data_IF_996414767213
#
_entry.id   IF_996414767213
#
_cell.length_a   1.000
_cell.length_b   1.000
_cell.length_c   1.000
_cell.angle_alpha   90.00
_cell.angle_beta   90.00
_cell.angle_gamma   90.00
#
_symmetry.space_group_name_H-M   'P 1'
#
loop_
_entity.id
_entity.type
_entity.pdbx_description
1 polymer ?
#
# COMPACT_ATOMS: atom_id res chain seq x y z
N UNK A 1 -22.88 0.30 13.13
CA UNK A 1 -21.97 0.17 12.83
C UNK A 1 -21.34 0.98 11.86
N UNK A 2 -20.36 1.81 11.42
CA UNK A 2 -20.11 2.49 9.92
C UNK A 2 -18.90 1.66 9.51
N UNK A 3 -18.89 0.53 8.59
CA UNK A 3 -18.11 0.44 8.41
C UNK A 3 -17.02 0.97 8.00
N UNK A 4 -17.41 1.95 7.12
CA UNK A 4 -16.04 2.63 6.46
C UNK A 4 -15.33 3.40 7.59
N UNK A 5 -15.95 4.43 8.39
CA UNK A 5 -15.83 4.91 9.20
C UNK A 5 -14.77 4.20 10.31
N UNK A 6 -14.97 3.03 10.34
CA UNK A 6 -13.94 1.64 11.55
C UNK A 6 -12.78 1.42 10.52
N UNK A 7 -13.07 1.09 9.04
CA UNK A 7 -11.98 0.77 8.51
C UNK A 7 -10.85 2.09 8.41
N UNK A 8 -11.57 3.08 8.31
CA UNK A 8 -10.24 4.17 8.19
C UNK A 8 -9.49 4.15 9.76
N UNK A 9 -10.56 4.67 10.33
CA UNK A 9 -9.79 4.45 11.74
C UNK A 9 -8.51 3.15 12.26
N UNK A 10 -8.63 1.70 11.76
CA UNK A 10 -8.24 0.52 11.57
C UNK A 10 -6.93 1.02 10.82
N UNK A 11 -6.80 1.78 9.53
CA UNK A 11 -5.92 1.98 8.43
C UNK A 11 -5.00 3.13 9.08
N UNK A 12 -5.65 4.12 9.97
CA UNK A 12 -5.07 5.31 10.39
C UNK A 12 -3.86 4.85 11.86
N UNK A 13 -4.81 3.55 12.57
CA UNK A 13 -3.93 2.72 13.73
C UNK A 13 -2.86 2.33 13.03
N UNK A 14 -2.82 1.10 12.72
CA UNK A 14 -2.67 0.38 12.42
C UNK A 14 -0.80 0.59 11.22
N UNK A 15 -1.69 1.84 10.21
CA UNK A 15 -0.36 2.04 9.73
C UNK A 15 0.54 3.40 10.09
N UNK A 16 -0.10 4.25 10.76
CA UNK A 16 0.78 5.49 11.06
C UNK A 16 0.79 5.70 12.75
N UNK A 17 -0.19 6.03 13.29
CA UNK A 17 0.18 6.29 15.02
C UNK A 17 -0.79 5.15 15.67
N UNK A 18 -0.01 4.17 16.00
CA UNK A 18 -0.15 2.55 17.15
C UNK A 18 -0.47 3.13 18.31
N UNK A 19 0.19 4.26 18.65
CA UNK A 19 0.69 4.88 19.86
C UNK A 19 -0.49 5.72 20.23
N UNK A 20 -1.36 6.46 19.28
CA UNK A 20 -2.41 6.95 19.55
C UNK A 20 -3.40 6.81 20.74
N UNK A 21 -3.59 5.20 20.31
CA UNK A 21 -4.31 4.13 21.12
C UNK A 21 -3.94 3.63 22.20
N UNK A 22 -2.03 3.84 22.55
CA UNK A 22 -1.20 3.03 23.55
C UNK A 22 -1.16 1.59 23.11
N UNK A 23 -1.32 1.80 21.44
CA UNK A 23 -0.59 -0.02 21.21
C UNK A 23 0.66 -0.14 20.20
N UNK A 24 1.37 -0.38 20.44
CA UNK A 24 3.01 -0.86 19.99
C UNK A 24 2.93 -2.18 18.84
N UNK A 25 3.20 -1.87 17.59
CA UNK A 25 3.19 -2.98 16.47
C UNK A 25 4.75 -3.50 16.80
N UNK A 26 4.64 -5.07 16.31
CA UNK A 26 5.81 -5.36 16.11
C UNK A 26 6.63 -5.19 14.89
N UNK A 27 8.01 -6.15 14.72
CA UNK A 27 8.87 -5.60 13.72
C UNK A 27 8.01 -5.79 12.17
N UNK A 28 7.25 -6.67 12.60
CA UNK A 28 6.26 -7.13 11.25
C UNK A 28 5.16 -6.56 11.18
N UNK A 29 4.92 -5.49 12.14
CA UNK A 29 3.56 -4.86 11.73
C UNK A 29 2.28 -5.50 12.68
N UNK A 30 2.65 -6.57 13.34
CA UNK A 30 1.35 -7.35 13.90
C UNK A 30 1.36 -6.47 15.46
N UNK A 31 0.33 -6.31 15.67
CA UNK A 31 -0.14 -6.13 16.75
C UNK A 31 -1.79 -7.08 17.74
N UNK A 32 -1.71 -7.51 18.85
CA UNK A 32 -2.26 -8.28 19.38
C UNK A 32 -4.07 -7.52 19.51
N UNK A 33 -4.95 -8.89 19.07
CA UNK A 33 -6.32 -8.76 18.70
C UNK A 33 -7.06 -7.82 19.63
N UNK A 34 -7.30 -8.93 20.73
CA UNK A 34 -7.60 -8.24 22.09
C UNK A 34 -7.02 -7.52 22.67
N UNK A 35 -5.95 -6.92 22.42
CA UNK A 35 -5.28 -5.31 22.26
C UNK A 35 -6.20 -4.25 22.07
N UNK A 36 -6.23 -4.66 20.86
CA UNK A 36 -6.74 -3.86 19.41
C UNK A 36 -8.21 -4.11 19.55
N UNK A 37 -8.67 -4.60 20.05
CA UNK A 37 -10.35 -4.34 20.80
C UNK A 37 -10.98 -3.65 21.87
N UNK A 38 -9.82 -3.54 22.78
CA UNK A 38 -10.03 -3.52 24.07
C UNK A 38 -9.86 -1.10 23.84
N UNK A 39 -8.54 -1.14 23.01
CA UNK A 39 -8.18 0.18 22.49
C UNK A 39 -8.89 0.88 21.98
N UNK A 40 -9.69 0.21 20.75
CA UNK A 40 -10.63 1.09 19.58
C UNK A 40 -12.66 0.82 20.86
N UNK A 41 -12.37 -0.22 21.74
CA UNK A 41 -13.91 -0.26 21.92
C UNK A 41 -15.10 -1.01 20.93
N UNK A 42 -14.52 -1.76 20.38
CA UNK A 42 -14.70 -2.48 19.22
C UNK A 42 -15.45 -3.75 19.58
N UNK A 43 -15.99 -5.18 19.22
CA UNK A 43 -15.91 -6.12 18.86
C UNK A 43 -15.41 -6.96 18.08
N UNK A 44 -15.01 -8.30 18.40
CA UNK A 44 -14.68 -9.43 17.73
C UNK A 44 -15.39 -9.73 16.32
N UNK A 45 -16.41 -9.18 16.33
CA UNK A 45 -17.67 -9.56 15.23
C UNK A 45 -17.57 -8.37 14.78
N UNK A 46 -17.52 -7.24 15.09
CA UNK A 46 -16.81 -6.00 14.56
C UNK A 46 -15.82 -5.87 13.65
N UNK A 47 -14.71 -6.15 14.10
CA UNK A 47 -13.51 -6.24 13.22
C UNK A 47 -13.02 -7.42 12.12
N UNK A 48 -14.12 -8.63 12.46
CA UNK A 48 -13.77 -9.92 11.49
C UNK A 48 -15.24 -9.15 10.40
N UNK A 49 -16.22 -8.38 10.52
CA UNK A 49 -16.30 -7.94 9.74
C UNK A 49 -16.03 -6.75 8.55
N UNK A 50 -15.48 -6.24 9.50
CA UNK A 50 -14.86 -5.16 8.60
C UNK A 50 -13.31 -5.92 7.75
N UNK A 51 -12.91 -6.31 8.18
CA UNK A 51 -11.60 -7.58 7.61
C UNK A 51 -11.80 -8.11 6.60
N UNK A 52 -13.32 -8.87 6.56
CA UNK A 52 -13.49 -9.77 5.58
C UNK A 52 -14.61 -9.03 4.02
N UNK A 53 -15.32 -7.81 4.80
CA UNK A 53 -16.00 -7.00 3.85
C UNK A 53 -14.83 -5.58 3.05
N UNK A 54 -13.29 -6.06 3.46
CA UNK A 54 -12.33 -4.90 3.04
C UNK A 54 -11.99 -5.44 1.32
N UNK A 55 -12.48 -5.34 0.34
CA UNK A 55 -12.20 -5.31 -0.94
C UNK A 55 -11.12 -5.06 -1.54
N UNK A 56 -10.02 -4.49 -0.76
CA UNK A 56 -8.68 -4.00 -0.94
C UNK A 56 -7.67 -5.33 -0.02
N UNK A 57 -8.39 -5.85 0.74
CA UNK A 57 -7.60 -6.86 1.61
C UNK A 57 -6.61 -5.92 2.62
N UNK A 58 -6.58 -4.71 3.03
CA UNK A 58 -5.81 -3.89 3.71
C UNK A 58 -5.51 -4.54 4.90
N UNK A 59 -6.23 -5.57 5.80
CA UNK A 59 -5.79 -6.30 7.06
C UNK A 59 -5.66 -7.30 6.71
N UNK A 60 -4.69 -7.96 7.63
CA UNK A 60 -4.90 -9.21 7.38
C UNK A 60 -4.50 -9.92 9.24
N UNK A 61 -5.09 -11.20 9.37
CA UNK A 61 -4.92 -11.72 10.36
C UNK A 61 -3.57 -12.75 10.40
N UNK A 62 -2.95 -13.14 11.49
CA UNK A 62 -1.77 -14.38 11.61
C UNK A 62 -2.61 -15.40 11.34
N UNK A 63 -1.96 -16.75 11.46
CA UNK A 63 -2.73 -18.10 11.21
C UNK A 63 -3.58 -18.75 12.46
N UNK A 64 -3.27 -17.91 13.50
CA UNK A 64 -4.02 -18.23 14.91
C UNK A 64 -5.39 -17.33 15.06
N UNK A 65 -5.45 -16.29 14.06
CA UNK A 65 -6.58 -15.07 14.27
C UNK A 65 -6.51 -14.32 15.95
N UNK A 66 -4.88 -14.49 16.23
CA UNK A 66 -4.69 -13.48 17.44
C UNK A 66 -4.28 -12.43 17.10
N UNK A 67 -3.40 -12.02 16.25
CA UNK A 67 -2.96 -10.92 15.70
C UNK A 67 -2.82 -10.45 14.39
N UNK A 68 -2.89 -9.46 14.14
CA UNK A 68 -3.38 -8.32 12.79
C UNK A 68 -2.45 -7.31 12.39
N UNK A 69 -2.05 -6.64 11.18
CA UNK A 69 -1.23 -5.94 10.97
C UNK A 69 -2.39 -5.37 9.54
N UNK A 70 -1.53 -4.00 8.95
CA UNK A 70 -2.23 -3.73 7.90
C UNK A 70 -1.08 -4.15 7.03
N UNK A 71 -1.13 -4.73 5.46
CA UNK A 71 -0.65 -5.34 4.44
C UNK A 71 0.28 -4.49 3.97
N UNK A 72 0.26 -3.12 4.07
CA UNK A 72 0.87 -2.55 3.60
C UNK A 72 0.85 -0.42 4.40
N UNK A 73 1.85 0.38 3.71
CA UNK A 73 1.38 1.87 3.27
C UNK A 73 1.60 1.97 4.57
N UNK A 74 2.18 1.58 5.64
CA UNK A 74 3.06 2.14 7.08
C UNK A 74 3.88 3.49 7.01
N UNK A 75 3.60 4.77 7.71
CA UNK A 75 4.64 5.94 7.54
C UNK A 75 5.59 5.39 8.57
N UNK A 76 5.98 4.69 9.51
CA UNK A 76 7.46 4.12 10.12
C UNK A 76 7.74 2.90 9.72
N UNK A 77 9.39 2.33 9.78
CA UNK A 77 9.98 1.12 9.32
C UNK A 77 8.93 -0.17 10.03
N UNK A 78 8.80 -0.92 9.16
CA UNK A 78 7.69 -2.10 9.80
C UNK A 78 8.42 -2.98 8.22
N UNK A 79 8.73 -4.49 8.89
CA UNK A 79 9.50 -5.70 8.17
C UNK A 79 7.77 -6.40 8.12
N UNK A 80 7.50 -6.55 6.86
CA UNK A 80 6.32 -7.42 6.52
C UNK A 80 6.39 -8.77 6.44
N UNK A 81 7.80 -9.19 6.26
CA UNK A 81 8.17 -10.27 5.73
C UNK A 81 7.79 -10.84 4.19
N UNK A 82 7.46 -9.85 3.70
CA UNK A 82 7.20 -9.76 2.24
C UNK A 82 8.60 -10.59 1.21
N UNK A 83 8.70 -11.64 0.99
CA UNK A 83 9.69 -12.11 0.03
C UNK A 83 10.17 -10.98 -1.44
N UNK A 84 11.40 -10.98 -1.39
CA UNK A 84 11.76 -10.37 -3.45
C UNK A 84 11.44 -11.14 -3.99
N UNK A 85 10.81 -10.47 -5.23
CA UNK A 85 10.34 -11.55 -5.99
C UNK A 85 10.61 -10.54 -7.67
N UNK A 86 11.23 -11.41 -8.89
CA UNK A 86 11.10 -10.61 -10.26
C UNK A 86 10.04 -10.21 -10.26
N UNK A 87 9.53 -8.90 -10.82
CA UNK A 87 8.73 -7.72 -11.06
C UNK A 87 8.47 -8.82 -12.31
N UNK A 88 7.26 -8.10 -13.35
CA UNK A 88 6.53 -8.24 -14.98
C UNK A 88 7.47 -7.47 -15.78
N UNK A 89 7.65 -7.32 -16.66
CA UNK A 89 8.43 -6.39 -17.66
C UNK A 89 8.25 -5.03 -17.60
N UNK A 90 6.77 -4.96 -16.75
CA UNK A 90 5.93 -3.23 -16.48
C UNK A 90 5.03 -3.24 -15.67
N UNK A 91 5.45 -2.26 -14.56
CA UNK A 91 4.29 -1.89 -13.66
C UNK A 91 3.62 -0.27 -14.20
N UNK A 92 2.89 -0.24 -13.32
CA UNK A 92 2.11 1.28 -13.35
C UNK A 92 1.96 1.61 -11.89
N UNK A 93 1.71 2.64 -12.03
CA UNK A 93 2.09 3.90 -10.82
C UNK A 93 0.95 5.15 -11.44
N UNK A 94 -0.45 5.26 -10.74
CA UNK A 94 -1.34 6.05 -11.15
C UNK A 94 -1.08 7.34 -10.03
N UNK A 95 -1.36 8.34 -10.75
CA UNK A 95 -1.80 10.01 -10.17
C UNK A 95 -2.09 10.77 -10.64
N UNK A 96 -1.82 12.09 -10.42
CA UNK A 96 -2.80 12.99 -11.73
C UNK A 96 -1.34 14.21 -11.90
N UNK A 97 -1.75 15.26 -12.84
CA UNK A 97 -1.12 16.14 -13.93
C UNK A 97 -0.19 17.09 -12.88
N UNK A 98 -0.99 17.24 -11.92
CA UNK A 98 -0.21 18.87 -10.94
C UNK A 98 1.43 17.53 -10.23
N UNK A 99 1.63 16.36 -9.98
CA UNK A 99 2.62 16.28 -9.72
C UNK A 99 3.64 15.15 -10.76
N UNK A 100 3.27 15.52 -11.81
CA UNK A 100 3.96 15.19 -12.85
C UNK A 100 5.43 15.99 -13.08
N UNK A 101 5.93 17.19 -12.88
CA UNK A 101 6.92 18.09 -12.82
C UNK A 101 7.83 17.66 -12.08
N UNK A 102 7.28 16.83 -10.87
CA UNK A 102 8.06 16.81 -9.50
C UNK A 102 8.48 15.17 -9.76
N UNK A 103 7.48 14.39 -10.15
CA UNK A 103 7.91 13.11 -10.92
C UNK A 103 8.68 13.10 -11.74
N UNK A 104 8.81 14.07 -12.92
CA UNK A 104 9.73 14.11 -13.84
C UNK A 104 11.22 14.33 -13.19
N UNK A 105 11.45 15.46 -12.12
CA UNK A 105 12.47 15.67 -12.22
C UNK A 105 13.39 14.99 -10.90
N UNK A 106 12.11 13.73 -9.75
CA UNK A 106 13.04 13.33 -9.06
C UNK A 106 12.63 11.83 -8.94
N UNK A 107 11.70 11.60 -10.09
CA UNK A 107 10.87 9.84 -10.13
C UNK A 107 10.37 10.12 -8.91
N UNK A 108 9.89 8.54 -8.69
CA UNK A 108 8.68 8.60 -7.46
C UNK A 108 9.68 7.48 -6.13
N UNK A 109 8.70 8.88 -5.82
CA UNK A 109 9.63 8.27 -3.84
C UNK A 109 8.24 8.05 -2.94
N UNK A 110 8.73 7.59 -2.24
CA UNK A 110 7.33 6.96 -1.15
C UNK A 110 6.62 7.82 -0.50
N UNK A 111 7.53 9.14 0.05
CA UNK A 111 6.55 10.35 0.48
C UNK A 111 6.34 9.74 2.08
N UNK A 112 4.90 9.49 2.36
CA UNK A 112 4.63 9.11 4.10
C UNK A 112 4.48 7.96 4.14
N UNK A 113 4.83 7.16 2.94
CA UNK A 113 5.11 5.43 3.17
C UNK A 113 6.04 5.26 2.97
N UNK A 114 6.46 3.28 3.83
CA UNK A 114 7.52 2.87 3.56
C UNK A 114 8.19 2.53 2.20
N UNK A 115 7.46 2.20 0.95
CA UNK A 115 7.73 2.15 -0.12
C UNK A 115 6.82 2.78 -1.22
N UNK A 116 7.13 2.76 -2.75
CA UNK A 116 6.48 3.27 -3.66
C UNK A 116 5.79 2.30 -3.90
N UNK A 117 4.04 2.48 -4.19
CA UNK A 117 3.39 1.35 -4.33
C UNK A 117 3.48 1.16 -5.97
N UNK A 118 3.01 0.20 -6.29
CA UNK A 118 2.82 -0.02 -8.22
C UNK A 118 1.90 -1.21 -8.11
N UNK A 119 1.30 -1.13 -9.08
CA UNK A 119 0.08 -1.66 -9.70
C UNK A 119 0.38 -2.49 -10.69
N UNK A 120 0.11 -4.01 -10.85
CA UNK A 120 0.46 -5.08 -12.28
C UNK A 120 -0.60 -4.48 -13.25
N UNK A 121 -1.53 -3.52 -13.59
CA UNK A 121 -2.02 -3.22 -14.50
C UNK A 121 -2.66 -1.86 -14.29
N UNK A 122 -2.74 -1.42 -15.67
CA UNK A 122 -3.37 0.35 -15.87
C UNK A 122 -4.16 0.41 -15.43
N UNK A 123 -5.49 -0.26 -15.49
CA UNK A 123 -6.72 -0.54 -15.19
C UNK A 123 -6.66 0.14 -13.32
N UNK A 124 -5.69 -0.90 -12.68
CA UNK A 124 -5.96 -0.63 -11.17
C UNK A 124 -4.84 0.90 -11.01
N UNK A 125 -4.45 1.12 -11.64
CA UNK A 125 -2.99 1.91 -11.15
C UNK A 125 -4.24 3.67 -11.62
N UNK A 126 -5.08 3.46 -13.06
CA UNK A 126 -5.86 4.31 -13.16
C UNK A 126 -6.72 4.75 -11.92
N UNK A 127 -7.76 3.77 -11.46
CA UNK A 127 -8.35 3.62 -9.99
C UNK A 127 -7.48 4.36 -8.81
N UNK A 128 -6.19 4.23 -8.70
CA UNK A 128 -5.79 4.79 -7.59
C UNK A 128 -5.71 6.63 -7.68
N UNK A 129 -5.09 6.65 -8.86
CA UNK A 129 -4.98 8.10 -9.30
C UNK A 129 -6.37 8.94 -9.39
N UNK A 130 -7.55 8.02 -9.39
CA UNK A 130 -8.79 8.72 -9.65
C UNK A 130 -9.04 9.62 -8.37
N UNK A 131 -8.24 8.61 -7.06
CA UNK A 131 -8.82 9.22 -6.11
C UNK A 131 -8.30 10.56 -5.38
N UNK A 132 -7.66 11.20 -6.54
CA UNK A 132 -6.96 12.53 -6.23
C UNK A 132 -7.14 13.58 -7.26
N UNK A 133 -8.00 13.53 -8.75
CA UNK A 133 -8.38 13.77 -9.28
C UNK A 133 -8.39 13.03 -10.45
N UNK A 134 -7.90 13.68 -11.51
CA UNK A 134 -8.20 13.16 -13.10
C UNK A 134 -6.75 12.32 -12.72
N UNK A 135 -6.93 11.07 -13.58
CA UNK A 135 -5.53 9.95 -13.31
C UNK A 135 -5.31 10.31 -14.39
N UNK A 136 -3.59 10.21 -14.32
CA UNK A 136 -2.68 9.87 -15.22
C UNK A 136 -2.16 8.73 -14.77
N UNK A 137 -1.54 7.33 -15.64
CA UNK A 137 -1.40 6.34 -15.20
C UNK A 137 0.48 6.54 -15.86
N UNK A 138 1.21 6.23 -15.20
CA UNK A 138 2.66 6.57 -15.36
C UNK A 138 2.89 4.62 -15.86
N UNK A 139 3.81 4.22 -16.66
CA UNK A 139 4.19 3.08 -17.00
C UNK A 139 5.59 2.90 -16.46
N UNK A 140 6.02 2.02 -15.69
CA UNK A 140 7.50 1.87 -15.13
C UNK A 140 8.23 0.67 -15.80
N UNK A 141 9.06 0.84 -16.33
CA UNK A 141 10.18 -0.44 -16.76
C UNK A 141 10.81 -0.98 -15.81
N UNK A 142 9.68 -2.09 -15.47
CA UNK A 142 10.52 -3.28 -14.38
C UNK A 142 11.15 -3.67 -14.12
N UNK A 143 11.53 -4.43 -15.39
CA UNK A 143 12.75 -5.45 -15.69
C UNK A 143 13.93 -4.44 -15.83
N UNK A 144 13.84 -3.56 -16.36
CA UNK A 144 15.04 -2.41 -16.30
C UNK A 144 15.79 -2.29 -15.08
N UNK A 145 14.96 -1.76 -14.48
CA UNK A 145 15.04 -1.57 -13.16
C UNK A 145 15.60 -2.32 -12.17
N UNK A 146 15.05 -3.35 -12.28
CA UNK A 146 15.15 -4.62 -11.49
C UNK A 146 16.67 -5.21 -11.86
N UNK A 147 17.21 -5.13 -13.06
CA UNK A 147 18.69 -5.58 -13.67
C UNK A 147 19.29 -4.53 -13.11
N UNK A 148 19.11 -3.13 -12.65
CA UNK A 148 19.94 -2.36 -11.80
C UNK A 148 20.25 -3.05 -10.42
N UNK A 149 19.75 -4.01 -10.00
CA UNK A 149 19.97 -4.41 -8.23
C UNK A 149 18.61 -4.17 -7.45
N UNK A 150 17.96 -3.41 -8.40
CA UNK A 150 16.38 -2.87 -7.01
C UNK A 150 15.89 -3.94 -6.88
N UNK A 151 15.17 -4.30 -5.54
CA UNK A 151 14.47 -5.06 -4.66
C UNK A 151 13.20 -4.69 -5.16
N UNK A 152 12.20 -5.32 -5.81
CA UNK A 152 10.83 -5.78 -5.85
C UNK A 152 10.49 -6.59 -4.55
N UNK A 153 9.16 -6.08 -3.74
CA UNK A 153 8.57 -7.09 -3.42
C UNK A 153 6.89 -7.07 -3.35
N UNK A 154 6.53 -8.10 -3.27
CA UNK A 154 4.97 -8.18 -3.19
C UNK A 154 4.16 -8.37 -2.23
N UNK A 155 3.03 -7.50 -1.80
CA UNK A 155 2.46 -7.42 -0.66
C UNK A 155 1.59 -8.94 -1.03
N UNK A 156 0.82 -9.11 0.47
CA UNK A 156 -0.55 -9.98 0.37
C UNK A 156 -1.76 -10.13 -0.69
N UNK A 157 -1.87 -8.77 -0.94
CA UNK A 157 -3.18 -8.30 -1.68
C UNK A 157 -2.83 -7.74 -3.11
N UNK A 158 -1.44 -8.69 -3.51
CA UNK A 158 -0.73 -7.96 -4.76
C UNK A 158 -0.26 -6.80 -5.84
N UNK A 159 -0.07 -5.68 -4.27
CA UNK A 159 0.44 -4.55 -4.58
C UNK A 159 2.24 -4.83 -4.86
N UNK A 160 2.70 -4.16 -5.66
CA UNK A 160 4.16 -4.57 -6.24
C UNK A 160 5.20 -3.40 -5.05
N UNK A 161 5.87 -3.75 -4.44
CA UNK A 161 6.55 -2.99 -3.58
C UNK A 161 8.27 -2.05 -4.05
N UNK A 162 8.28 -1.07 -4.13
CA UNK A 162 9.76 -1.14 -4.58
C UNK A 162 10.24 0.71 -3.88
N UNK A 163 11.65 0.97 -3.67
CA UNK A 163 12.12 1.68 -2.47
C UNK A 163 12.18 3.32 -3.29
N UNK A 164 12.53 3.18 -4.95
CA UNK A 164 12.62 4.35 -5.52
C UNK A 164 12.42 4.04 -7.06
N UNK A 165 11.61 4.82 -7.91
CA UNK A 165 11.55 4.73 -9.09
C UNK A 165 12.39 5.86 -9.92
N UNK A 166 13.55 5.71 -10.38
CA UNK A 166 14.43 6.71 -10.83
C UNK A 166 13.43 7.40 -12.53
N UNK A 167 13.60 8.78 -12.50
CA UNK A 167 12.74 9.30 -13.83
C UNK A 167 12.86 8.34 -15.01
N UNK A 168 14.14 7.98 -15.22
CA UNK A 168 14.24 7.49 -16.66
C UNK A 168 13.60 6.03 -17.01
N UNK A 169 13.22 5.27 -15.72
CA UNK A 169 11.79 4.45 -16.06
C UNK A 169 11.00 4.00 -15.72
N UNK A 170 10.61 5.99 -15.95
CA UNK A 170 8.73 6.33 -15.89
C UNK A 170 8.47 6.60 -17.66
N UNK A 171 7.38 6.48 -17.93
CA UNK A 171 7.03 7.15 -19.62
C UNK A 171 5.68 7.26 -18.86
N UNK A 172 4.46 8.10 -19.57
CA UNK A 172 3.53 8.36 -19.41
C UNK A 172 2.69 7.45 -20.67
N UNK A 173 1.57 6.88 -20.07
CA UNK A 173 0.90 5.73 -20.39
C UNK A 173 -0.26 7.04 -21.14
N UNK A 174 -0.13 7.32 -22.30
CA UNK A 174 -1.49 7.67 -23.07
C UNK A 174 -2.44 7.08 -23.38
N UNK A 175 -3.45 6.73 -22.26
CA UNK A 175 -4.52 6.02 -22.48
C UNK A 175 -5.04 6.55 -23.36
N UNK A 176 -5.59 5.05 -24.56
CA UNK A 176 -5.88 5.05 -25.53
C UNK A 176 -7.35 5.70 -25.51
N UNK A 177 -7.03 7.39 -25.52
CA UNK A 177 -8.20 8.12 -25.28
C UNK A 177 -9.35 7.60 -26.09
N UNK A 178 -10.09 6.45 -26.80
CA UNK A 178 -11.18 6.13 -27.00
C UNK A 178 -11.93 6.03 -26.25
#
# INVERSE_FOLDING_TARGET
MDVVRLSKRLSYVLRHRPDSVGLTLDEAGWVDVEALLAALRISRAELDHVVATNDKRRFAYDGTGTRIRASQGHSHPVELGYQAAPPPAELFHGTVERFLPAIRAEGLRPGNRHAVHLSADAATARAVGARRGRPVVLRVDAAALAATGARFTRSANGVWLVAAVPPEYLSVTRGDGS
#
